data_IF_356324934576
#
_entry.id   IF_356324934576
#
_cell.length_a   1.000
_cell.length_b   1.000
_cell.length_c   1.000
_cell.angle_alpha   90.00
_cell.angle_beta   90.00
_cell.angle_gamma   90.00
#
_symmetry.space_group_name_H-M   'P 1'
#
loop_
_entity.id
_entity.type
_entity.pdbx_description
1 polymer ?
#
# COMPACT_ATOMS: atom_id res chain seq x y z
N UNK A 1 11.07 -23.58 -14.82
CA UNK A 1 11.51 -22.55 -13.53
C UNK A 1 10.56 -21.76 -14.19
N UNK A 2 9.37 -20.77 -13.35
CA UNK A 2 9.02 -19.75 -13.69
C UNK A 2 9.61 -19.04 -13.56
N UNK A 3 10.08 -17.86 -14.63
CA UNK A 3 10.42 -16.84 -14.87
C UNK A 3 9.69 -15.80 -13.66
N UNK A 4 10.62 -15.13 -12.55
CA UNK A 4 9.87 -14.08 -11.75
C UNK A 4 9.28 -12.97 -12.53
N UNK A 5 8.05 -13.24 -12.45
CA UNK A 5 6.65 -12.26 -12.73
C UNK A 5 6.11 -11.73 -11.37
N UNK A 6 5.96 -10.18 -12.10
CA UNK A 6 5.59 -9.33 -10.67
C UNK A 6 4.09 -8.62 -11.49
N UNK A 7 3.12 -8.06 -10.63
CA UNK A 7 2.24 -7.38 -11.37
C UNK A 7 2.76 -5.89 -11.87
N UNK A 8 2.38 -5.58 -13.52
CA UNK A 8 2.79 -4.26 -13.64
C UNK A 8 1.04 -3.03 -13.78
N UNK A 9 1.61 -2.04 -13.80
CA UNK A 9 0.57 -0.92 -13.79
C UNK A 9 1.27 0.03 -14.68
N UNK A 10 0.03 1.57 -14.89
CA UNK A 10 1.00 2.39 -16.22
C UNK A 10 1.82 3.28 -15.06
N UNK A 11 2.84 3.86 -15.21
CA UNK A 11 3.32 4.87 -14.35
C UNK A 11 2.63 5.34 -13.81
N UNK A 12 2.72 5.74 -12.78
CA UNK A 12 2.55 6.87 -11.72
C UNK A 12 0.64 6.78 -11.28
N UNK A 13 -0.14 5.58 -12.02
CA UNK A 13 -1.29 5.36 -11.36
C UNK A 13 -1.26 4.81 -10.13
N UNK A 14 -0.29 4.05 -9.72
CA UNK A 14 0.02 3.39 -8.42
C UNK A 14 -0.34 4.16 -6.87
N UNK A 15 0.51 5.42 -7.04
CA UNK A 15 0.65 6.23 -6.16
C UNK A 15 -0.71 7.18 -6.09
N UNK A 16 -1.11 7.76 -7.14
CA UNK A 16 -2.12 8.03 -7.51
C UNK A 16 -3.76 7.20 -7.03
N UNK A 17 -3.73 6.17 -7.08
CA UNK A 17 -4.79 5.20 -6.02
C UNK A 17 -4.75 5.07 -5.06
N UNK A 18 -3.14 4.94 -4.57
CA UNK A 18 -3.26 4.93 -3.01
C UNK A 18 -3.66 6.37 -2.52
N UNK A 19 -2.89 7.36 -2.81
CA UNK A 19 -3.35 8.61 -2.22
C UNK A 19 -4.80 8.88 -1.85
N UNK A 20 -5.39 8.39 -3.33
CA UNK A 20 -7.11 8.60 -3.16
C UNK A 20 -7.80 8.05 -2.39
N UNK A 21 -6.96 6.49 -1.91
CA UNK A 21 -7.80 5.75 -0.98
C UNK A 21 -7.27 6.04 0.07
N UNK A 22 -5.72 6.65 0.74
CA UNK A 22 -6.04 6.99 1.84
C UNK A 22 -6.56 8.40 2.19
N UNK A 23 -7.13 9.26 1.14
CA UNK A 23 -7.88 10.58 1.11
C UNK A 23 -9.44 10.05 1.65
N UNK A 24 -10.36 9.21 0.69
CA UNK A 24 -11.29 8.67 1.38
C UNK A 24 -11.70 8.34 2.17
N UNK A 25 -10.82 7.72 2.96
CA UNK A 25 -10.57 7.22 4.18
C UNK A 25 -10.29 8.22 5.40
N UNK A 26 -9.68 9.87 5.30
CA UNK A 26 -9.83 10.53 6.04
C UNK A 26 -11.32 11.68 6.03
N UNK A 27 -11.88 11.39 4.51
CA UNK A 27 -13.05 11.82 4.66
C UNK A 27 -14.31 11.62 5.59
N UNK A 28 -14.18 9.49 5.78
CA UNK A 28 -14.90 8.81 6.37
C UNK A 28 -14.65 8.99 8.07
N UNK A 29 -13.39 9.69 8.56
CA UNK A 29 -13.05 9.65 9.91
C UNK A 29 -13.90 11.41 9.94
N UNK A 30 -14.23 12.14 8.84
CA UNK A 30 -15.00 13.54 9.37
C UNK A 30 -13.23 14.86 9.38
N UNK A 31 -12.64 13.62 8.20
CA UNK A 31 -11.58 14.96 8.11
C UNK A 31 -12.27 16.10 7.25
N UNK A 32 -12.27 17.29 7.09
CA UNK A 32 -12.83 18.44 5.98
C UNK A 32 -11.25 18.88 5.65
N UNK A 33 -11.06 18.15 4.79
CA UNK A 33 -9.37 18.57 3.75
C UNK A 33 -10.29 19.19 2.59
N UNK A 34 -9.92 19.85 2.05
CA UNK A 34 -10.04 20.18 0.84
C UNK A 34 -10.02 19.22 -0.86
N UNK A 35 -10.85 18.59 -1.29
CA UNK A 35 -10.04 17.20 -2.12
C UNK A 35 -9.72 17.90 -3.43
N UNK A 36 -8.66 18.82 -3.51
CA UNK A 36 -7.97 19.49 -4.79
C UNK A 36 -7.59 18.09 -5.47
N UNK A 37 -6.90 17.13 -5.02
CA UNK A 37 -6.44 16.07 -5.60
C UNK A 37 -7.49 15.20 -6.65
N UNK A 38 -8.70 15.15 -5.93
CA UNK A 38 -9.72 14.58 -6.95
C UNK A 38 -9.51 15.13 -8.31
N UNK A 39 -8.67 15.97 -8.97
CA UNK A 39 -8.36 16.43 -9.88
C UNK A 39 -7.63 15.13 -11.08
N UNK A 40 -6.90 14.18 -10.45
CA UNK A 40 -6.09 13.31 -10.55
C UNK A 40 -6.89 11.92 -10.47
N UNK A 41 -6.90 11.17 -11.28
CA UNK A 41 -7.18 9.76 -11.16
C UNK A 41 -7.25 8.82 -11.97
N UNK A 42 -6.96 7.45 -11.95
CA UNK A 42 -6.18 6.91 -12.12
C UNK A 42 -6.64 6.28 -14.02
N UNK A 43 -5.83 6.21 -14.97
CA UNK A 43 -6.09 5.89 -16.34
C UNK A 43 -7.08 4.18 -16.10
N UNK A 44 -8.09 4.46 -16.44
CA UNK A 44 -9.21 3.54 -16.40
C UNK A 44 -8.92 2.08 -17.63
N UNK A 45 -8.28 2.65 -18.39
CA UNK A 45 -8.03 1.65 -19.46
C UNK A 45 -6.59 1.79 -19.87
N UNK A 46 -5.91 0.97 -19.76
CA UNK A 46 -4.79 0.62 -20.18
C UNK A 46 -3.87 -0.37 -20.97
N UNK A 47 -3.13 -0.07 -22.06
CA UNK A 47 -2.32 -0.82 -22.68
C UNK A 47 -1.45 -1.53 -22.24
N UNK A 48 -0.98 -2.48 -22.14
CA UNK A 48 0.50 -3.06 -21.74
C UNK A 48 1.01 -3.54 -23.56
N UNK A 49 2.38 -3.30 -23.75
CA UNK A 49 2.87 -3.74 -25.01
C UNK A 49 4.42 -4.60 -24.83
N UNK A 50 4.56 -5.76 -24.89
CA UNK A 50 5.93 -6.35 -24.95
C UNK A 50 6.04 -7.30 -26.57
N UNK A 51 7.71 -7.14 -26.55
CA UNK A 51 7.90 -8.44 -27.37
C UNK A 51 8.86 -9.16 -26.86
N UNK A 52 8.70 -10.56 -26.87
CA UNK A 52 9.62 -11.48 -26.24
C UNK A 52 10.04 -12.46 -27.61
N UNK A 53 10.46 -13.40 -27.20
CA UNK A 53 11.18 -14.44 -27.55
C UNK A 53 11.07 -15.33 -26.59
N UNK A 54 10.75 -16.82 -27.11
CA UNK A 54 10.29 -17.91 -26.33
C UNK A 54 11.20 -18.49 -27.06
N UNK A 55 12.15 -19.19 -25.96
CA UNK A 55 13.50 -19.91 -26.39
C UNK A 55 12.98 -21.56 -26.45
N UNK A 56 11.54 -21.83 -25.65
CA UNK A 56 11.02 -23.33 -26.02
C UNK A 56 9.41 -22.71 -26.34
N UNK A 57 8.56 -23.74 -26.37
CA UNK A 57 7.33 -24.27 -26.32
C UNK A 57 7.43 -23.95 -24.88
N UNK A 58 5.93 -23.04 -24.49
CA UNK A 58 5.35 -23.25 -23.23
C UNK A 58 3.79 -22.94 -22.99
N UNK A 59 3.48 -22.24 -22.61
CA UNK A 59 2.48 -21.27 -22.19
C UNK A 59 2.01 -19.78 -21.28
N UNK A 60 1.31 -19.48 -21.15
CA UNK A 60 1.49 -18.23 -20.84
C UNK A 60 -0.72 -18.29 -20.08
N UNK A 61 -0.72 -17.85 -19.02
CA UNK A 61 -1.80 -16.99 -18.43
C UNK A 61 -2.28 -15.60 -17.58
N UNK A 62 -3.13 -15.06 -18.59
CA UNK A 62 -2.87 -13.63 -18.21
C UNK A 62 -4.05 -13.27 -16.97
N UNK A 63 -3.66 -13.10 -15.87
CA UNK A 63 -4.54 -12.24 -14.86
C UNK A 63 -4.67 -10.97 -14.98
N UNK A 64 -5.70 -10.25 -14.34
CA UNK A 64 -5.94 -8.94 -14.45
C UNK A 64 -6.58 -8.37 -12.92
N UNK A 65 -6.35 -6.84 -12.54
CA UNK A 65 -7.09 -6.00 -11.55
C UNK A 65 -7.91 -5.38 -12.73
N UNK A 66 -9.18 -5.98 -13.01
CA UNK A 66 -9.96 -5.65 -13.94
C UNK A 66 -10.44 -6.60 -14.98
N UNK A 67 -10.87 -5.85 -16.37
CA UNK A 67 -11.75 -6.66 -17.05
C UNK A 67 -10.93 -6.17 -18.07
N UNK A 68 -10.10 -7.80 -18.94
CA UNK A 68 -9.33 -7.33 -20.44
C UNK A 68 -9.06 -8.73 -20.98
N UNK A 69 -8.05 -8.44 -21.92
CA UNK A 69 -7.84 -9.30 -22.70
C UNK A 69 -5.96 -9.30 -23.16
N UNK A 70 -5.73 -10.29 -23.29
CA UNK A 70 -4.40 -10.44 -24.13
C UNK A 70 -4.62 -10.87 -25.73
N UNK A 71 -3.55 -10.05 -26.20
CA UNK A 71 -3.37 -10.67 -28.06
C UNK A 71 -1.90 -10.86 -28.01
N UNK A 72 -1.65 -11.75 -28.46
CA UNK A 72 -0.33 -12.84 -29.08
C UNK A 72 -0.94 -12.72 -30.33
N UNK A 73 0.42 -12.10 -31.44
CA UNK A 73 0.17 -11.75 -32.75
C UNK A 73 -0.99 -11.76 -33.38
N UNK A 74 -1.55 -10.98 -32.49
CA UNK A 74 -2.92 -10.05 -33.36
C UNK A 74 -4.03 -10.86 -32.87
N UNK A 75 -3.64 -12.43 -32.45
CA UNK A 75 -5.01 -13.43 -31.55
C UNK A 75 -5.16 -13.07 -30.27
N UNK A 76 -6.60 -12.26 -30.00
CA UNK A 76 -7.00 -12.17 -28.50
C UNK A 76 -7.49 -13.41 -28.38
N UNK A 77 -6.92 -13.02 -26.60
CA UNK A 77 -7.58 -14.27 -26.24
C UNK A 77 -7.72 -14.00 -24.28
N UNK A 78 -9.17 -14.44 -23.83
CA UNK A 78 -9.62 -13.78 -22.11
C UNK A 78 -8.20 -14.11 -21.09
N UNK A 79 -8.56 -12.99 -20.21
CA UNK A 79 -8.00 -13.51 -19.25
C UNK A 79 -8.05 -14.48 -18.56
N UNK A 80 -7.15 -15.59 -17.50
CA UNK A 80 -7.22 -16.36 -16.78
C UNK A 80 -7.54 -17.93 -17.47
N UNK A 81 -6.78 -17.79 -19.15
CA UNK A 81 -7.04 -18.72 -20.17
C UNK A 81 -5.54 -18.96 -20.40
N UNK A 82 -5.23 -20.45 -20.27
CA UNK A 82 -3.97 -20.72 -20.60
C UNK A 82 -3.98 -20.76 -22.20
N UNK A 83 -2.68 -20.42 -22.39
CA UNK A 83 -2.58 -20.11 -24.14
C UNK A 83 -1.01 -20.48 -24.62
N UNK A 84 -1.61 -21.54 -25.42
CA UNK A 84 -0.02 -21.84 -25.91
C UNK A 84 0.93 -21.49 -26.97
N UNK A 85 1.76 -21.01 -26.32
CA UNK A 85 3.15 -20.15 -26.88
C UNK A 85 4.18 -21.28 -27.68
N UNK A 86 4.60 -20.83 -28.80
CA UNK A 86 5.46 -21.74 -29.76
C UNK A 86 7.10 -21.02 -29.54
N UNK A 87 8.12 -21.77 -29.68
CA UNK A 87 9.69 -21.43 -29.80
C UNK A 87 9.76 -20.19 -30.90
N UNK A 88 9.87 -19.06 -30.46
CA UNK A 88 10.03 -17.77 -31.32
C UNK A 88 9.82 -16.40 -30.73
N UNK A 89 9.84 -15.54 -31.52
CA UNK A 89 9.39 -14.31 -31.20
C UNK A 89 7.94 -13.93 -31.34
N UNK A 90 7.08 -13.13 -30.35
CA UNK A 90 5.96 -13.07 -30.62
C UNK A 90 5.70 -11.62 -29.60
N UNK A 91 4.68 -11.15 -30.23
CA UNK A 91 4.35 -9.56 -29.88
C UNK A 91 3.69 -9.99 -28.60
N UNK A 92 2.98 -9.08 -27.66
CA UNK A 92 2.13 -9.29 -26.60
C UNK A 92 1.49 -8.07 -26.19
N UNK A 93 0.19 -8.11 -26.65
CA UNK A 93 -0.41 -6.80 -26.57
C UNK A 93 -1.86 -7.05 -25.16
N UNK A 94 -1.90 -6.23 -23.95
CA UNK A 94 -3.05 -7.26 -23.29
C UNK A 94 -3.29 -5.35 -23.06
N UNK A 95 -4.64 -5.54 -23.16
CA UNK A 95 -5.74 -4.44 -22.95
C UNK A 95 -6.51 -4.37 -21.61
N UNK A 96 -6.30 -3.61 -20.11
CA UNK A 96 -7.31 -3.53 -19.28
C UNK A 96 -7.68 -2.63 -19.18
N UNK A 97 -9.13 -2.68 -18.45
CA UNK A 97 -9.94 -1.46 -17.90
C UNK A 97 -10.44 -2.02 -16.58
N UNK A 98 -10.31 -1.11 -15.86
CA UNK A 98 -10.90 -1.02 -13.96
C UNK A 98 -11.37 0.21 -13.78
N UNK A 99 -12.38 0.28 -13.65
CA UNK A 99 -13.06 1.32 -13.78
C UNK A 99 -13.50 1.76 -12.13
N UNK A 100 -13.36 0.69 -10.85
CA UNK A 100 -13.14 1.22 -9.65
C UNK A 100 -11.74 0.95 -8.57
N UNK A 101 -10.48 0.38 -9.37
CA UNK A 101 -9.87 -0.04 -8.91
C UNK A 101 -8.10 0.57 -10.05
N UNK A 102 -7.36 -0.29 -9.61
CA UNK A 102 -5.64 0.36 -10.49
C UNK A 102 -5.84 -0.61 -11.48
N UNK A 103 -5.69 -0.62 -12.98
CA UNK A 103 -5.56 -1.20 -13.92
C UNK A 103 -4.48 -2.11 -13.98
N UNK A 104 -4.34 -3.06 -13.66
CA UNK A 104 -2.85 -3.80 -13.59
C UNK A 104 -3.01 -5.17 -14.45
N UNK A 105 -1.71 -5.95 -14.88
CA UNK A 105 -1.70 -6.96 -15.09
C UNK A 105 -0.71 -8.07 -14.65
N UNK A 106 -0.46 -9.24 -14.57
CA UNK A 106 0.41 -10.20 -14.07
C UNK A 106 0.24 -11.30 -15.45
N UNK A 107 1.35 -12.08 -15.81
CA UNK A 107 1.57 -13.03 -16.50
C UNK A 107 2.38 -14.19 -15.82
N UNK A 108 1.25 -15.32 -15.66
CA UNK A 108 1.82 -16.72 -15.28
C UNK A 108 2.52 -17.45 -16.43
N UNK A 109 3.77 -17.84 -16.45
CA UNK A 109 4.15 -18.41 -18.10
C UNK A 109 5.78 -19.03 -17.43
N UNK A 110 6.07 -20.06 -18.52
CA UNK A 110 7.44 -20.82 -18.14
C UNK A 110 8.26 -20.01 -19.23
N UNK A 111 7.65 -19.20 -20.30
CA UNK A 111 8.33 -19.02 -21.71
C UNK A 111 8.33 -17.03 -21.29
N UNK A 112 7.83 -16.69 -20.42
CA UNK A 112 7.90 -14.91 -20.73
C UNK A 112 7.24 -14.44 -18.97
N UNK A 113 7.55 -13.11 -18.69
CA UNK A 113 6.87 -12.41 -17.83
C UNK A 113 6.60 -11.50 -17.57
N UNK A 114 6.30 -10.88 -16.36
CA UNK A 114 5.95 -8.87 -16.89
C UNK A 114 6.77 -8.69 -16.02
N UNK A 115 7.79 -9.06 -15.40
CA UNK A 115 9.21 -8.74 -14.85
C UNK A 115 10.53 -7.58 -15.60
N UNK A 116 9.88 -7.26 -16.84
CA UNK A 116 10.71 -5.77 -17.27
C UNK A 116 10.47 -5.83 -19.24
N UNK A 117 10.80 -5.47 -19.71
CA UNK A 117 10.47 -5.29 -20.61
C UNK A 117 9.28 -4.38 -21.46
N UNK A 118 7.97 -4.13 -20.38
CA UNK A 118 6.95 -4.38 -20.94
C UNK A 118 6.56 -2.53 -20.76
N UNK A 119 5.88 -2.21 -21.69
CA UNK A 119 5.64 -0.53 -22.35
C UNK A 119 3.92 -0.50 -21.84
N UNK A 120 3.67 0.62 -20.89
CA UNK A 120 2.25 0.71 -21.12
C UNK A 120 1.78 2.07 -22.06
N UNK A 121 0.92 2.36 -22.27
CA UNK A 121 0.42 3.33 -23.34
C UNK A 121 -1.13 3.72 -22.51
N UNK A 122 -1.27 4.83 -21.79
CA UNK A 122 -2.29 5.78 -21.47
C UNK A 122 -3.34 5.74 -22.75
N UNK A 123 -4.33 5.82 -22.62
CA UNK A 123 -5.76 6.34 -23.45
C UNK A 123 -6.17 7.33 -23.01
N UNK A 124 -5.07 8.52 -21.77
CA UNK A 124 -5.90 9.52 -21.54
C UNK A 124 -5.94 10.14 -22.85
N UNK A 125 -6.49 11.34 -22.05
CA UNK A 125 -6.92 12.73 -23.18
C UNK A 125 -5.07 13.49 -23.10
N UNK A 126 -4.48 13.51 -21.84
CA UNK A 126 -3.61 14.25 -22.07
C UNK A 126 -2.03 13.80 -23.27
N UNK A 127 -2.01 12.47 -23.26
CA UNK A 127 -0.90 11.93 -23.92
C UNK A 127 -1.77 11.02 -25.30
N UNK A 128 -0.57 11.58 -26.21
CA UNK A 128 -0.80 11.27 -27.75
C UNK A 128 -0.18 9.65 -27.63
N UNK A 129 -0.35 8.42 -26.87
CA UNK A 129 -0.26 7.84 -27.00
C UNK A 129 1.23 6.94 -26.69
N UNK A 130 1.67 7.95 -25.92
CA UNK A 130 3.23 7.58 -25.35
C UNK A 130 3.66 6.56 -24.63
N UNK A 131 4.78 5.78 -25.40
CA UNK A 131 4.65 4.21 -24.27
C UNK A 131 6.13 5.31 -23.44
N UNK A 132 5.45 4.00 -22.01
CA UNK A 132 5.84 4.76 -21.03
C UNK A 132 6.46 2.95 -20.10
N UNK A 133 7.88 3.14 -19.89
CA UNK A 133 8.41 2.03 -19.45
C UNK A 133 7.48 1.69 -17.92
N UNK A 134 6.87 0.27 -17.94
CA UNK A 134 6.20 -0.09 -16.78
C UNK A 134 7.07 -0.15 -15.19
N UNK A 135 6.75 0.45 -14.38
CA UNK A 135 7.56 0.86 -13.03
C UNK A 135 8.30 -0.36 -12.32
N UNK A 136 9.48 -0.54 -11.76
CA UNK A 136 10.26 -1.79 -11.45
C UNK A 136 10.61 -1.15 -10.20
N UNK A 137 10.95 -1.92 -9.19
CA UNK A 137 11.17 -2.15 -8.09
C UNK A 137 10.46 -2.56 -6.84
N UNK A 138 8.85 -3.08 -7.59
CA UNK A 138 8.19 -3.62 -6.38
C UNK A 138 7.84 -4.98 -6.26
N UNK A 139 9.15 -5.65 -7.01
CA UNK A 139 8.82 -7.12 -8.09
C UNK A 139 9.00 -8.04 -6.32
N UNK A 140 9.33 -7.82 -4.88
CA UNK A 140 9.10 -8.90 -4.00
C UNK A 140 7.91 -8.28 -3.12
N UNK A 141 7.73 -7.24 -3.25
CA UNK A 141 5.57 -7.28 -3.18
C UNK A 141 4.73 -7.48 -3.87
N UNK A 142 4.89 -7.39 -5.30
CA UNK A 142 3.87 -8.06 -6.37
C UNK A 142 4.16 -8.88 -6.94
N UNK A 143 5.00 -9.76 -6.51
CA UNK A 143 5.62 -11.37 -7.06
C UNK A 143 4.46 -12.51 -7.58
N UNK A 144 3.61 -12.14 -6.72
CA UNK A 144 2.58 -13.33 -6.88
C UNK A 144 0.96 -12.76 -7.34
N UNK A 145 0.41 -13.68 -7.95
CA UNK A 145 -1.16 -13.78 -8.67
C UNK A 145 -2.07 -13.10 -7.24
N UNK A 146 -2.13 -13.26 -5.94
CA UNK A 146 -2.73 -13.32 -4.95
C UNK A 146 -2.57 -11.59 -4.18
N UNK A 147 -1.06 -11.35 -4.87
CA UNK A 147 -0.47 -10.27 -3.92
C UNK A 147 -0.76 -8.64 -4.76
N UNK A 148 -2.12 -8.01 -5.12
CA UNK A 148 -2.37 -7.33 -6.26
C UNK A 148 -2.17 -5.99 -5.99
N UNK A 149 -1.17 -4.77 -6.87
CA UNK A 149 -1.12 -3.72 -6.43
C UNK A 149 -2.33 -2.75 -5.82
N UNK A 150 -3.43 -3.83 -6.08
CA UNK A 150 -4.78 -2.44 -5.09
C UNK A 150 -4.79 -2.82 -3.99
N UNK A 151 -3.49 -3.59 -3.10
CA UNK A 151 -3.76 -3.79 -1.81
C UNK A 151 -2.45 -3.64 -1.67
N UNK A 152 -1.94 -3.28 -0.50
CA UNK A 152 -0.14 -2.99 0.19
C UNK A 152 -0.61 -3.19 1.80
N UNK A 153 -0.27 -3.64 2.33
CA UNK A 153 0.29 -3.71 3.99
C UNK A 153 1.74 -3.44 3.86
N UNK A 154 1.64 -2.65 5.20
CA UNK A 154 2.53 -2.19 5.72
C UNK A 154 3.04 -3.74 6.87
N UNK A 155 4.48 -3.56 6.52
CA UNK A 155 5.17 -4.20 7.62
C UNK A 155 5.32 -3.69 8.83
N UNK A 156 5.23 -4.31 10.05
CA UNK A 156 5.33 -3.39 11.61
C UNK A 156 6.43 -4.05 12.04
N UNK A 157 7.48 -3.13 12.97
CA UNK A 157 8.11 -3.45 13.66
C UNK A 157 8.16 -2.92 14.95
N UNK A 158 8.59 -3.50 16.21
CA UNK A 158 8.27 -3.22 17.40
C UNK A 158 9.04 -3.06 17.95
N UNK A 159 8.84 -1.08 17.87
CA UNK A 159 9.52 -0.48 18.55
C UNK A 159 9.64 -0.19 20.34
N UNK A 160 10.34 -0.68 21.12
CA UNK A 160 10.33 0.07 22.63
C UNK A 160 10.70 1.42 22.93
N UNK A 161 10.19 2.20 24.13
CA UNK A 161 10.40 3.28 24.40
C UNK A 161 12.20 3.24 24.98
N UNK A 162 13.04 4.12 24.20
CA UNK A 162 14.14 4.55 24.90
C UNK A 162 14.48 5.07 26.08
N UNK A 163 13.23 5.41 26.93
CA UNK A 163 13.49 5.54 28.35
C UNK A 163 11.99 5.64 28.56
N UNK A 164 11.60 5.51 29.83
CA UNK A 164 10.54 5.49 30.74
C UNK A 164 10.58 6.63 32.05
N UNK A 165 10.30 7.27 32.26
CA UNK A 165 10.32 8.59 33.27
C UNK A 165 8.96 8.69 33.51
N UNK A 166 8.65 8.51 35.61
CA UNK A 166 7.66 9.11 36.36
C UNK A 166 7.36 10.70 36.23
N UNK A 167 6.52 11.16 35.83
CA UNK A 167 6.84 12.65 36.06
C UNK A 167 5.03 12.72 36.36
N UNK A 168 4.73 13.77 38.14
CA UNK A 168 3.91 13.80 38.32
C UNK A 168 3.02 12.47 38.36
N UNK A 169 1.59 12.90 38.03
CA UNK A 169 0.66 11.65 38.23
C UNK A 169 0.56 10.47 36.88
N UNK A 170 1.61 10.67 36.25
CA UNK A 170 1.82 10.14 34.84
C UNK A 170 3.27 9.73 34.41
N UNK A 171 3.35 8.67 33.47
CA UNK A 171 4.49 8.14 33.42
C UNK A 171 5.15 8.53 31.69
N UNK A 172 5.68 9.25 31.19
CA UNK A 172 6.53 10.10 30.08
C UNK A 172 7.36 9.00 29.34
N UNK A 173 7.15 8.76 28.48
CA UNK A 173 8.20 7.55 27.35
C UNK A 173 8.89 8.58 26.23
N UNK A 174 10.01 8.18 26.16
CA UNK A 174 10.70 8.72 24.69
C UNK A 174 10.76 7.78 24.32
N UNK A 175 10.66 7.41 22.68
CA UNK A 175 11.04 6.58 21.85
C UNK A 175 12.50 7.24 21.03
N UNK A 176 13.06 7.93 21.20
CA UNK A 176 14.33 9.06 20.61
C UNK A 176 14.16 9.14 18.94
N UNK A 177 13.59 8.93 18.72
CA UNK A 177 13.16 9.53 17.24
C UNK A 177 11.21 9.47 17.16
N UNK A 178 11.18 9.99 16.05
CA UNK A 178 9.68 10.51 15.16
C UNK A 178 9.74 9.10 15.17
N UNK A 179 8.33 8.22 15.29
CA UNK A 179 7.89 7.36 14.62
C UNK A 179 6.40 7.43 14.18
N UNK A 180 5.94 6.66 13.08
CA UNK A 180 4.54 6.64 12.80
C UNK A 180 4.31 5.36 12.85
N UNK A 181 3.27 5.05 13.73
CA UNK A 181 2.74 3.72 13.92
C UNK A 181 1.65 3.31 14.88
N UNK A 182 1.28 2.09 15.05
CA UNK A 182 0.16 2.22 16.51
C UNK A 182 1.15 1.68 17.66
N UNK A 183 0.22 2.85 18.79
CA UNK A 183 0.55 2.50 19.83
C UNK A 183 -0.30 1.34 20.89
N UNK A 184 0.82 0.88 21.61
CA UNK A 184 0.63 -0.89 22.10
C UNK A 184 0.34 -0.57 23.74
N UNK A 185 -0.59 -0.62 24.22
CA UNK A 185 -0.18 -0.45 25.93
C UNK A 185 -0.50 -1.56 26.23
N UNK A 186 -0.01 -2.01 27.47
CA UNK A 186 -0.40 -3.73 28.47
C UNK A 186 -0.08 -3.07 29.86
N UNK A 187 -0.46 -3.97 30.31
CA UNK A 187 -0.67 -4.32 31.82
C UNK A 187 -1.19 -3.35 32.65
N UNK A 188 -2.53 -2.90 32.08
CA UNK A 188 -3.34 -1.86 32.39
C UNK A 188 -4.52 -2.84 33.30
N UNK A 189 -4.76 -2.28 34.10
CA UNK A 189 -6.18 -2.76 34.94
C UNK A 189 -7.61 -2.57 34.74
N UNK A 190 -8.36 -3.27 34.20
CA UNK A 190 -9.96 -2.62 34.05
C UNK A 190 -10.66 -1.50 34.42
N UNK A 191 -10.43 -1.37 35.87
CA UNK A 191 -10.64 -0.22 36.68
C UNK A 191 -9.98 0.68 36.23
N UNK A 192 -8.82 0.89 35.74
CA UNK A 192 -7.97 2.05 35.47
C UNK A 192 -8.73 3.02 33.65
N UNK A 193 -8.85 4.52 34.39
CA UNK A 193 -9.19 5.11 33.49
C UNK A 193 -7.88 6.04 32.75
N UNK A 194 -7.19 5.99 31.77
CA UNK A 194 -6.19 6.33 31.43
C UNK A 194 -6.42 7.06 30.68
N UNK A 195 -5.40 8.10 30.33
CA UNK A 195 -5.24 8.71 29.12
C UNK A 195 -3.61 9.17 28.67
N UNK A 196 -3.87 9.17 27.45
CA UNK A 196 -2.54 9.36 26.63
C UNK A 196 -2.73 10.12 26.12
N UNK A 197 -1.62 10.92 26.11
CA UNK A 197 -1.30 12.30 25.04
C UNK A 197 0.22 12.15 23.96
N UNK A 198 0.23 12.33 23.16
CA UNK A 198 1.21 12.17 22.26
C UNK A 198 1.55 13.42 21.86
N UNK A 199 3.22 13.34 21.96
CA UNK A 199 3.88 14.61 20.81
C UNK A 199 4.60 14.65 19.98
N UNK A 200 5.37 15.18 19.07
CA UNK A 200 6.37 15.05 18.55
C UNK A 200 7.50 15.86 19.78
N UNK A 201 7.29 16.82 20.51
CA UNK A 201 8.18 17.59 21.37
C UNK A 201 7.59 16.74 22.87
N UNK A 202 8.80 17.19 24.28
CA UNK A 202 8.02 16.99 25.16
C UNK A 202 7.07 18.01 25.67
N UNK A 203 7.03 19.19 25.47
CA UNK A 203 6.43 19.74 26.22
C UNK A 203 4.96 19.68 25.77
N UNK A 204 4.85 19.19 24.42
CA UNK A 204 3.69 18.77 24.05
C UNK A 204 2.95 17.72 24.71
N UNK A 205 3.77 16.52 24.53
CA UNK A 205 3.16 15.02 25.33
C UNK A 205 2.85 15.56 26.65
N UNK A 206 3.19 16.53 27.46
CA UNK A 206 3.07 16.55 28.92
C UNK A 206 2.08 17.99 28.97
N UNK A 207 2.02 18.86 28.30
CA UNK A 207 1.15 20.03 28.85
C UNK A 207 -0.05 19.41 28.25
N UNK A 208 -1.38 18.98 29.10
CA UNK A 208 -2.36 18.25 29.10
C UNK A 208 -3.59 19.11 28.57
N UNK A 209 -3.35 20.57 29.16
CA UNK A 209 -4.26 21.12 28.77
C UNK A 209 -4.33 21.73 27.08
N UNK A 210 -3.21 21.83 26.76
CA UNK A 210 -2.85 22.49 25.24
C UNK A 210 -2.63 21.21 24.27
N UNK A 211 -2.68 20.09 24.88
CA UNK A 211 -2.61 18.90 23.98
C UNK A 211 -3.43 18.52 23.13
N UNK A 212 -3.19 18.50 21.51
CA UNK A 212 -4.60 18.02 20.81
C UNK A 212 -4.65 17.00 20.39
N UNK A 213 -3.70 16.14 20.71
CA UNK A 213 -3.83 14.45 20.46
C UNK A 213 -3.46 13.76 22.03
N UNK A 214 -4.80 13.61 22.07
CA UNK A 214 -4.55 12.79 22.82
C UNK A 214 -5.93 11.84 22.57
N UNK A 215 -6.03 10.47 23.91
CA UNK A 215 -6.78 9.19 23.51
C UNK A 215 -6.83 8.88 25.07
N UNK A 216 -8.60 8.88 25.64
CA UNK A 216 -8.88 8.45 26.81
C UNK A 216 -9.51 6.68 26.74
N UNK A 217 -8.81 5.68 27.68
CA UNK A 217 -9.26 4.54 27.20
C UNK A 217 -9.56 4.12 28.42
N UNK A 218 -10.74 2.49 28.58
CA UNK A 218 -11.15 1.91 29.80
C UNK A 218 -11.40 0.87 29.73
N UNK A 219 -11.37 -0.20 30.70
CA UNK A 219 -11.86 -1.36 30.50
C UNK A 219 -10.96 -2.47 29.56
N UNK A 220 -9.99 -2.53 29.95
CA UNK A 220 -9.22 -3.27 28.82
C UNK A 220 -8.02 -3.79 29.22
N UNK A 221 -7.04 -4.91 29.36
CA UNK A 221 -6.07 -4.92 29.52
C UNK A 221 -4.59 -5.05 28.89
N UNK A 222 -5.05 -4.69 27.81
CA UNK A 222 -4.44 -4.04 26.85
C UNK A 222 -5.48 -3.74 25.69
N UNK A 223 -4.36 -2.69 24.86
CA UNK A 223 -4.95 -1.42 24.04
C UNK A 223 -3.78 -1.12 22.51
N UNK A 224 -4.91 -1.81 21.75
CA UNK A 224 -4.04 -1.06 20.06
C UNK A 224 -4.59 0.16 19.68
N UNK A 225 -3.73 1.39 20.16
CA UNK A 225 -4.14 2.82 19.14
C UNK A 225 -4.30 3.13 18.13
N UNK A 226 -5.10 3.96 17.73
CA UNK A 226 -4.82 4.67 16.43
C UNK A 226 -3.25 4.94 16.02
N UNK A 227 -3.11 4.80 14.85
CA UNK A 227 -1.81 4.99 13.83
C UNK A 227 -1.71 6.37 14.12
N UNK A 228 -0.54 6.86 14.75
CA UNK A 228 -0.20 8.56 14.76
C UNK A 228 1.40 8.55 14.61
N UNK A 229 1.80 9.46 14.63
CA UNK A 229 3.31 10.58 14.30
C UNK A 229 3.24 10.77 15.68
N UNK A 230 4.60 10.61 16.24
CA UNK A 230 4.63 10.78 17.89
C UNK A 230 6.39 10.38 18.09
N UNK A 231 6.84 11.10 19.50
CA UNK A 231 8.04 10.53 19.66
C UNK A 231 7.88 10.32 21.44
N UNK A 232 7.41 11.20 21.98
CA UNK A 232 6.68 11.29 22.85
C UNK A 232 5.43 10.88 23.05
N UNK A 233 5.01 10.17 24.63
CA UNK A 233 3.71 9.60 24.61
C UNK A 233 3.93 9.71 26.22
N UNK A 234 2.79 10.39 26.80
CA UNK A 234 2.21 10.49 28.40
C UNK A 234 1.03 9.61 28.97
N UNK A 235 1.36 8.69 29.69
CA UNK A 235 0.66 8.14 30.33
C UNK A 235 0.24 8.54 31.42
N UNK A 236 -1.54 9.07 31.68
CA UNK A 236 -1.58 9.20 32.97
C UNK A 236 -3.10 8.05 33.02
N UNK A 237 -3.50 7.68 34.76
CA UNK A 237 -3.91 6.93 35.06
C UNK A 237 -4.11 5.86 35.42
N UNK A 238 -2.34 4.96 34.98
CA UNK A 238 -2.06 3.17 34.67
C UNK A 238 -1.09 3.76 35.47
N UNK A 239 -0.73 2.33 36.31
CA UNK A 239 0.23 2.47 37.85
C UNK A 239 1.78 1.95 37.30
N UNK A 240 1.79 1.08 35.74
CA UNK A 240 2.61 0.24 35.79
C UNK A 240 2.76 -0.31 33.98
N UNK A 241 2.26 0.75 32.93
CA UNK A 241 2.04 -0.05 31.41
C UNK A 241 2.97 -0.41 31.20
N UNK A 242 2.85 -1.27 30.48
CA UNK A 242 3.89 -1.45 29.27
C UNK A 242 3.98 -1.14 27.61
N UNK A 243 4.76 -0.46 27.32
CA UNK A 243 4.41 0.52 25.96
C UNK A 243 5.20 0.16 25.17
N UNK A 244 4.93 -0.16 24.06
CA UNK A 244 5.21 0.09 22.60
C UNK A 244 5.34 0.18 21.17
#
# INVERSE_FOLDING_TARGET
MTKNSYWIWNYGDYEIYHSNLVNSRRQEYGADYPVFWKYYDVDRNVKFVSEINAKTDGYLILHLCGIGCISVDGKRYPSNKKISITKGSHSLEICVCNVSGLPAAFIESDVCSTGGGWYSIDNGISSCGEKKKTPVGFETQYNSVQKTPEHFSFSYERVNPKTAERRGDGILFDFGRELFGYLIIRNTELSENIRISYGESLEEAVDTDFSILFEDVTGQCEYKLRQRAFRYIFVKGSKNPDVW
#
